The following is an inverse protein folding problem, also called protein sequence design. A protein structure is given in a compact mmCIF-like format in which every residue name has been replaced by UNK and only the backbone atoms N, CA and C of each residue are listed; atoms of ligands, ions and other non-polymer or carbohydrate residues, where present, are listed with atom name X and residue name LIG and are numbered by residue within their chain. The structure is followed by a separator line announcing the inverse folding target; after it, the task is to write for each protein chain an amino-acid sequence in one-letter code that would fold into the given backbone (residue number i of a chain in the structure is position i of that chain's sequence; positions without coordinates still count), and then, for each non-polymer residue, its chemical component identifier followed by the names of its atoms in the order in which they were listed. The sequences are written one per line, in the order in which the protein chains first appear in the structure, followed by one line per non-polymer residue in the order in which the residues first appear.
data_IF_059532007390
#
_entry.id   IF_059532007390
#
_cell.length_a   1.000
_cell.length_b   1.000
_cell.length_c   1.000
_cell.angle_alpha   90.00
_cell.angle_beta   90.00
_cell.angle_gamma   90.00
#
_symmetry.space_group_name_H-M   'P 1'
#
loop_
_entity.id
_entity.type
_entity.pdbx_description
1 polymer ?
#
# COMPACT_ATOMS: atom_id res chain seq x y z
N UNK A 1 37.56 18.57 34.36
CA UNK A 1 37.01 20.09 34.05
C UNK A 1 35.82 19.80 34.81
N UNK A 2 35.55 19.84 36.45
CA UNK A 2 35.39 20.89 37.02
C UNK A 2 34.02 21.83 37.31
N UNK A 3 33.42 21.56 37.77
CA UNK A 3 33.00 21.99 38.99
C UNK A 3 32.66 22.88 38.91
N UNK A 4 30.95 23.64 38.98
CA UNK A 4 30.74 23.42 40.79
C UNK A 4 29.63 23.80 40.42
N UNK A 5 28.43 23.14 41.79
CA UNK A 5 27.39 23.08 42.40
C UNK A 5 27.40 23.61 43.93
N UNK A 6 26.49 24.39 44.53
CA UNK A 6 26.11 24.92 45.50
C UNK A 6 26.77 25.83 45.73
N UNK A 7 25.99 26.95 46.42
CA UNK A 7 25.24 27.14 47.49
C UNK A 7 24.42 28.91 48.22
N UNK A 8 23.09 28.26 48.53
CA UNK A 8 22.74 29.41 49.51
C UNK A 8 22.59 30.90 49.46
N UNK A 9 21.23 31.46 49.45
CA UNK A 9 20.64 31.89 50.58
C UNK A 9 19.08 31.81 50.10
N UNK A 10 18.28 31.26 51.00
CA UNK A 10 17.95 31.65 52.34
C UNK A 10 16.44 33.05 52.13
N UNK A 11 15.34 32.50 51.81
CA UNK A 11 14.52 33.23 53.39
C UNK A 11 13.18 33.27 52.98
N UNK A 12 12.78 32.14 53.82
CA UNK A 12 11.46 31.65 53.78
C UNK A 12 10.82 33.20 54.67
N UNK A 13 10.41 34.26 54.40
CA UNK A 13 10.03 35.10 55.11
C UNK A 13 8.14 34.94 54.90
N UNK A 14 7.79 34.00 56.02
CA UNK A 14 6.50 34.45 57.02
C UNK A 14 6.48 35.84 57.05
N UNK A 15 5.65 36.63 56.01
CA UNK A 15 4.58 38.17 57.05
C UNK A 15 3.64 37.26 57.13
N UNK A 16 3.46 36.78 58.24
CA UNK A 16 2.50 36.71 58.90
C UNK A 16 1.55 38.24 59.13
N UNK A 17 0.33 38.31 58.64
CA UNK A 17 -0.28 39.81 58.63
C UNK A 17 -1.47 39.09 59.40
N UNK A 18 -1.39 39.22 60.67
CA UNK A 18 -2.54 39.25 61.85
C UNK A 18 -3.09 40.75 61.68
N UNK A 19 -3.85 41.04 61.25
CA UNK A 19 -4.47 42.41 61.16
C UNK A 19 -5.92 42.69 60.42
N UNK A 20 -6.85 42.66 60.97
CA UNK A 20 -8.75 43.02 61.26
C UNK A 20 -9.13 42.18 60.09
N UNK A 21 -9.42 40.99 60.48
CA UNK A 21 -10.65 40.87 60.12
C UNK A 21 -12.12 41.63 60.30
N UNK A 22 -12.09 42.68 59.31
CA UNK A 22 -12.72 43.58 59.31
C UNK A 22 -14.12 42.80 58.94
N UNK A 23 -15.28 42.30 59.78
CA UNK A 23 -16.31 41.95 59.81
C UNK A 23 -17.21 42.69 58.16
N UNK A 24 -17.56 42.52 57.52
CA UNK A 24 -18.53 43.56 56.55
C UNK A 24 -19.62 44.14 57.47
N UNK A 25 -19.88 45.21 57.77
CA UNK A 25 -20.33 45.71 58.46
C UNK A 25 -21.55 45.92 57.84
N UNK A 26 -23.05 45.59 58.23
CA UNK A 26 -24.14 45.66 57.26
C UNK A 26 -24.38 47.12 56.40
N UNK A 27 -23.61 47.22 55.88
CA UNK A 27 -23.75 48.61 55.39
C UNK A 27 -25.48 48.31 54.66
N UNK A 28 -26.18 49.30 55.86
CA UNK A 28 -27.48 49.31 54.75
C UNK A 28 -27.77 50.08 53.62
N UNK A 29 -28.64 48.83 52.61
CA UNK A 29 -29.11 48.77 51.34
C UNK A 29 -29.75 49.42 51.20
N UNK A 30 -28.87 51.02 51.24
CA UNK A 30 -29.12 52.17 50.57
C UNK A 30 -29.57 51.44 49.10
N UNK A 31 -30.68 52.17 48.25
CA UNK A 31 -31.66 51.06 46.65
C UNK A 31 -30.74 51.34 45.71
N UNK A 32 -29.89 50.78 45.62
CA UNK A 32 -29.28 50.77 44.11
C UNK A 32 -30.13 51.27 43.22
N UNK A 33 -29.55 52.63 42.71
CA UNK A 33 -30.57 53.30 42.22
C UNK A 33 -30.65 52.46 40.69
N UNK A 34 -32.25 52.45 40.52
CA UNK A 34 -33.05 51.87 39.37
C UNK A 34 -32.31 51.70 37.73
N UNK A 35 -31.20 52.94 37.60
CA UNK A 35 -30.68 52.49 35.95
C UNK A 35 -29.14 52.02 36.11
N UNK A 36 -28.43 51.13 37.25
CA UNK A 36 -27.41 50.67 37.79
C UNK A 36 -28.31 49.21 37.36
N UNK A 37 -29.36 48.87 37.85
CA UNK A 37 -30.30 47.54 37.98
C UNK A 37 -30.19 47.39 36.52
N UNK A 38 -30.72 48.19 35.50
CA UNK A 38 -30.85 48.05 34.37
C UNK A 38 -29.97 48.44 33.56
N UNK A 39 -28.86 48.37 33.47
CA UNK A 39 -27.40 48.28 32.99
C UNK A 39 -26.90 46.94 33.45
N UNK A 40 -26.82 47.09 34.69
CA UNK A 40 -26.10 45.32 35.30
C UNK A 40 -27.26 44.14 34.88
N UNK A 41 -28.40 44.37 34.48
CA UNK A 41 -28.92 43.41 33.57
C UNK A 41 -29.12 43.30 32.17
N UNK A 42 -28.79 44.51 31.55
CA UNK A 42 -28.55 44.40 29.90
C UNK A 42 -26.94 43.79 29.72
N UNK A 43 -25.88 44.10 30.18
CA UNK A 43 -24.64 43.38 30.69
C UNK A 43 -24.55 42.19 31.05
N UNK A 44 -25.54 41.64 31.72
CA UNK A 44 -25.50 40.25 32.29
C UNK A 44 -26.51 39.55 31.28
N UNK A 45 -27.58 39.94 29.99
CA UNK A 45 -27.83 39.80 28.96
C UNK A 45 -26.94 39.43 28.00
N UNK A 46 -26.06 40.55 27.45
CA UNK A 46 -25.18 40.45 26.80
C UNK A 46 -24.34 39.43 27.16
N UNK A 47 -23.61 39.24 27.96
CA UNK A 47 -22.36 38.44 28.78
C UNK A 47 -22.99 36.79 28.66
N UNK A 48 -24.58 36.70 28.87
CA UNK A 48 -25.36 35.43 28.38
C UNK A 48 -25.15 35.04 26.81
N UNK A 49 -25.63 36.06 26.29
CA UNK A 49 -25.50 36.09 24.87
C UNK A 49 -23.45 35.81 23.94
N UNK A 50 -23.34 35.90 24.84
CA UNK A 50 -21.62 35.92 24.28
C UNK A 50 -21.04 34.89 24.55
N UNK A 51 -21.41 33.93 25.69
CA UNK A 51 -21.59 32.89 26.07
C UNK A 51 -21.70 31.53 25.31
N UNK A 52 -23.37 32.40 24.88
CA UNK A 52 -23.90 30.72 23.67
C UNK A 52 -23.21 30.71 22.52
N UNK A 53 -22.91 32.29 21.93
CA UNK A 53 -21.90 32.25 20.99
C UNK A 53 -20.90 31.79 20.59
N UNK A 54 -19.88 32.02 21.72
CA UNK A 54 -18.39 31.35 22.13
C UNK A 54 -18.56 29.87 22.02
N UNK A 55 -19.69 29.29 22.66
CA UNK A 55 -19.45 27.90 23.03
C UNK A 55 -20.37 27.21 21.33
N UNK A 56 -21.11 28.16 20.40
CA UNK A 56 -21.92 27.13 19.33
C UNK A 56 -20.30 27.65 18.66
N UNK A 57 -19.52 28.55 17.94
CA UNK A 57 -18.44 28.91 17.55
C UNK A 57 -17.33 27.72 17.98
N UNK A 58 -17.25 27.47 19.44
CA UNK A 58 -16.42 26.40 19.50
C UNK A 58 -17.17 25.46 18.78
N UNK A 59 -18.29 24.92 19.53
CA UNK A 59 -18.85 23.34 18.57
C UNK A 59 -18.60 23.48 16.82
N UNK A 60 -18.39 24.31 16.29
CA UNK A 60 -18.62 24.38 14.76
C UNK A 60 -16.80 23.98 14.74
N UNK A 61 -15.73 24.90 15.34
CA UNK A 61 -14.56 24.50 15.05
C UNK A 61 -14.13 23.38 15.60
N UNK A 62 -14.36 22.74 16.77
CA UNK A 62 -14.36 21.24 16.95
C UNK A 62 -15.03 20.25 15.85
N UNK A 63 -16.43 20.78 15.40
CA UNK A 63 -16.63 19.68 14.28
C UNK A 63 -16.15 20.12 13.09
N UNK A 64 -15.64 21.33 12.63
CA UNK A 64 -14.57 21.51 11.49
C UNK A 64 -13.23 20.26 11.96
N UNK A 65 -12.64 20.34 12.43
CA UNK A 65 -11.84 19.47 12.78
C UNK A 65 -11.77 18.22 13.07
N UNK A 66 -12.74 17.73 13.12
CA UNK A 66 -13.21 16.28 13.14
C UNK A 66 -13.79 15.77 11.72
N UNK A 67 -13.95 16.84 10.74
CA UNK A 67 -14.71 16.49 9.24
C UNK A 67 -12.61 16.28 8.49
N UNK A 68 -11.43 17.41 9.21
CA UNK A 68 -10.63 17.53 8.64
C UNK A 68 -9.92 16.47 8.78
N UNK A 69 -10.11 15.60 10.29
CA UNK A 69 -9.55 14.31 10.45
C UNK A 69 -9.67 13.25 9.36
N UNK A 70 -11.52 13.36 9.69
CA UNK A 70 -11.98 12.30 8.98
C UNK A 70 -11.96 11.91 7.07
N UNK A 71 -11.70 13.45 6.78
CA UNK A 71 -10.86 13.17 5.47
C UNK A 71 -9.50 12.99 4.99
N UNK A 72 -9.18 13.22 6.12
CA UNK A 72 -7.20 13.25 6.22
C UNK A 72 -7.44 11.30 6.32
N UNK A 73 -7.65 11.06 6.76
CA UNK A 73 -8.47 9.41 6.79
C UNK A 73 -8.67 8.87 5.66
N UNK A 74 -9.60 9.32 5.31
CA UNK A 74 -10.43 8.54 3.90
C UNK A 74 -9.61 8.95 2.77
N UNK A 75 -8.64 9.96 2.55
CA UNK A 75 -7.92 10.48 1.81
C UNK A 75 -6.77 9.50 1.79
N UNK A 76 -6.28 9.34 2.91
CA UNK A 76 -5.21 7.85 3.40
C UNK A 76 -5.41 6.59 3.01
N UNK A 77 -7.00 5.89 2.95
CA UNK A 77 -7.32 5.02 2.37
C UNK A 77 -7.58 4.75 1.06
N UNK A 78 -7.91 6.16 0.26
CA UNK A 78 -8.13 5.90 -0.98
C UNK A 78 -6.54 6.07 -1.69
N UNK A 79 -5.50 6.81 -1.02
CA UNK A 79 -3.75 6.18 -1.40
C UNK A 79 -3.12 5.11 -1.18
N UNK A 80 -3.33 4.34 -0.33
CA UNK A 80 -3.61 2.89 0.09
C UNK A 80 -3.98 2.21 -1.19
N UNK A 81 -5.74 1.92 -1.33
CA UNK A 81 -6.68 1.58 -2.08
C UNK A 81 -5.72 1.92 -3.63
N UNK A 82 -5.33 2.84 -4.21
CA UNK A 82 -4.86 3.17 -5.07
C UNK A 82 -3.61 2.89 -5.63
N UNK A 83 -2.32 2.79 -4.12
CA UNK A 83 -1.20 1.99 -4.60
C UNK A 83 -1.41 0.60 -4.67
N UNK A 84 -2.41 -0.30 -3.73
CA UNK A 84 -2.94 -1.33 -4.10
C UNK A 84 -3.24 -1.65 -5.34
N UNK A 85 -3.30 -1.19 -6.30
CA UNK A 85 -4.04 -1.17 -7.47
C UNK A 85 -3.15 -1.01 -8.69
N UNK A 86 -2.16 0.02 -8.49
CA UNK A 86 -1.30 -0.18 -9.51
C UNK A 86 -0.27 -0.82 -9.20
N UNK A 87 -0.12 -1.51 -7.50
CA UNK A 87 0.93 -2.73 -8.05
C UNK A 87 0.04 -3.64 -8.81
N UNK A 88 -0.80 -4.10 -8.10
CA UNK A 88 -2.11 -4.87 -9.48
C UNK A 88 -1.77 -4.94 -10.64
N UNK A 89 -1.41 -3.43 -11.28
CA UNK A 89 -1.89 -3.56 -12.67
C UNK A 89 -0.54 -3.54 -13.03
N UNK A 90 0.80 -2.89 -12.40
CA UNK A 90 2.08 -3.55 -12.73
C UNK A 90 2.44 -4.87 -12.52
N UNK A 91 1.64 -5.60 -11.98
CA UNK A 91 2.25 -7.18 -12.22
C UNK A 91 1.33 -7.70 -13.18
N UNK A 92 0.00 -7.38 -13.96
CA UNK A 92 -0.91 -7.92 -14.86
C UNK A 92 0.09 -7.42 -15.74
N UNK A 93 0.67 -5.71 -16.14
CA UNK A 93 1.48 -5.59 -17.48
C UNK A 93 2.69 -6.55 -17.35
N UNK A 94 3.67 -6.99 -16.62
CA UNK A 94 4.91 -7.32 -16.79
C UNK A 94 4.42 -9.16 -16.90
N UNK A 95 2.88 -9.56 -16.24
CA UNK A 95 2.50 -10.92 -16.89
C UNK A 95 2.53 -11.00 -18.21
N UNK A 96 1.31 -9.61 -18.79
CA UNK A 96 1.01 -9.35 -20.11
C UNK A 96 2.29 -9.47 -21.19
N UNK A 97 3.34 -8.79 -20.55
CA UNK A 97 4.95 -8.37 -21.55
C UNK A 97 5.42 -10.26 -21.57
N UNK A 98 5.60 -11.18 -20.36
CA UNK A 98 5.96 -12.31 -20.54
C UNK A 98 4.96 -13.16 -21.52
N UNK A 99 3.85 -12.96 -21.81
CA UNK A 99 3.23 -13.72 -22.03
C UNK A 99 3.13 -13.32 -23.57
N UNK A 100 3.40 -12.26 -24.04
CA UNK A 100 3.62 -11.92 -25.36
C UNK A 100 5.08 -11.97 -25.67
N UNK A 101 6.12 -12.38 -25.20
CA UNK A 101 7.45 -12.65 -25.34
C UNK A 101 7.79 -14.37 -25.75
N UNK A 102 6.57 -14.73 -24.90
CA UNK A 102 6.52 -16.33 -25.02
C UNK A 102 5.95 -16.78 -26.25
N UNK A 103 4.90 -16.04 -26.65
CA UNK A 103 4.09 -16.23 -27.78
C UNK A 103 4.98 -16.22 -29.11
N UNK A 104 5.90 -14.86 -28.95
CA UNK A 104 6.72 -14.39 -30.22
C UNK A 104 7.75 -15.05 -30.82
N UNK A 105 8.34 -15.52 -29.35
CA UNK A 105 9.24 -17.05 -29.28
C UNK A 105 9.12 -18.11 -29.67
N UNK A 106 7.52 -18.61 -29.16
CA UNK A 106 7.23 -19.95 -29.10
C UNK A 106 7.71 -20.69 -28.18
N UNK A 107 8.06 -20.22 -26.60
CA UNK A 107 8.35 -21.01 -25.72
C UNK A 107 7.18 -21.20 -25.05
N UNK A 108 7.48 -22.87 -25.21
CA UNK A 108 6.61 -23.95 -24.12
C UNK A 108 6.07 -23.23 -22.98
N UNK A 109 4.97 -23.54 -22.85
CA UNK A 109 4.23 -22.99 -21.48
C UNK A 109 4.93 -23.62 -19.90
N UNK A 110 5.68 -24.72 -20.23
CA UNK A 110 6.47 -24.98 -18.76
C UNK A 110 7.61 -24.02 -18.28
N UNK A 111 8.15 -23.22 -19.66
CA UNK A 111 9.24 -22.63 -19.71
C UNK A 111 8.75 -20.96 -19.18
N UNK A 112 7.20 -20.83 -19.15
CA UNK A 112 7.21 -19.48 -18.93
C UNK A 112 7.79 -18.88 -17.88
N UNK A 113 8.24 -19.69 -16.82
CA UNK A 113 8.39 -19.33 -15.25
C UNK A 113 9.64 -18.51 -15.65
N UNK A 114 10.81 -19.22 -16.06
CA UNK A 114 12.30 -19.16 -16.55
C UNK A 114 12.24 -17.62 -17.11
N UNK A 115 11.31 -16.73 -17.79
CA UNK A 115 11.66 -15.90 -18.13
C UNK A 115 11.22 -14.53 -17.17
N UNK A 116 11.29 -14.75 -16.05
CA UNK A 116 11.28 -13.96 -15.02
C UNK A 116 10.92 -12.77 -15.00
N UNK A 117 11.22 -12.11 -13.93
CA UNK A 117 11.06 -10.46 -13.67
C UNK A 117 12.35 -9.66 -14.56
N UNK A 118 11.83 -8.44 -15.23
CA UNK A 118 12.83 -7.54 -15.73
C UNK A 118 12.63 -6.57 -16.61
N UNK A 119 13.48 -6.10 -17.19
CA UNK A 119 13.27 -5.12 -18.28
C UNK A 119 12.72 -5.74 -19.26
N UNK A 120 11.83 -5.37 -20.20
CA UNK A 120 11.23 -5.56 -21.51
C UNK A 120 12.29 -6.24 -21.99
N UNK A 121 13.66 -5.59 -22.31
CA UNK A 121 14.78 -5.96 -23.42
C UNK A 121 15.30 -7.01 -22.43
N UNK A 122 14.67 -7.20 -21.12
CA UNK A 122 15.99 -8.51 -20.23
C UNK A 122 15.39 -9.63 -20.86
N UNK A 123 13.62 -9.23 -20.40
CA UNK A 123 12.97 -10.40 -21.23
C UNK A 123 12.77 -10.89 -22.41
N UNK A 124 13.09 -10.30 -22.83
CA UNK A 124 13.13 -10.88 -24.60
C UNK A 124 14.75 -11.35 -24.66
N UNK A 125 15.61 -11.00 -24.32
CA UNK A 125 16.94 -11.40 -24.14
C UNK A 125 17.37 -12.88 -23.27
N UNK A 126 16.53 -13.13 -22.58
CA UNK A 126 16.26 -14.51 -21.79
C UNK A 126 15.39 -15.18 -22.84
N UNK A 127 14.19 -14.49 -23.21
CA UNK A 127 13.19 -15.63 -24.13
C UNK A 127 14.34 -16.07 -25.61
N UNK A 128 14.93 -14.85 -26.49
CA UNK A 128 15.62 -15.78 -27.12
C UNK A 128 16.57 -16.75 -26.86
N UNK A 129 17.66 -16.49 -26.03
CA UNK A 129 18.41 -18.04 -25.31
C UNK A 129 17.49 -18.97 -25.25
N UNK A 130 16.30 -19.14 -24.52
CA UNK A 130 15.50 -20.11 -24.20
C UNK A 130 14.91 -20.33 -24.91
N UNK A 131 14.53 -20.43 -26.52
CA UNK A 131 14.15 -20.25 -27.15
C UNK A 131 15.41 -21.18 -28.74
N UNK A 132 16.47 -20.63 -28.30
CA UNK A 132 17.66 -21.51 -28.78
C UNK A 132 18.25 -22.78 -28.47
N UNK A 133 18.02 -22.85 -26.77
CA UNK A 133 18.20 -24.05 -26.19
C UNK A 133 16.98 -25.13 -26.51
N UNK A 134 15.90 -24.56 -26.74
CA UNK A 134 14.47 -25.56 -26.73
C UNK A 134 14.68 -26.29 -28.40
N UNK A 135 15.80 -24.92 -29.31
CA UNK A 135 15.39 -25.75 -30.71
C UNK A 135 17.04 -27.08 -31.13
N UNK A 136 17.50 -26.38 -29.74
CA UNK A 136 18.51 -27.26 -29.59
C UNK A 136 18.42 -28.86 -28.99
N UNK A 137 18.05 -28.60 -27.97
CA UNK A 137 17.09 -29.79 -27.64
C UNK A 137 15.79 -30.80 -28.14
N UNK A 138 15.46 -29.74 -28.96
CA UNK A 138 14.44 -30.84 -29.89
C UNK A 138 14.88 -31.67 -31.34
N UNK A 139 16.42 -31.39 -31.44
CA UNK A 139 16.76 -32.14 -32.47
C UNK A 139 16.96 -33.08 -31.99
N UNK A 140 16.71 -34.27 -32.59
CA UNK A 140 17.02 -35.65 -32.86
C UNK A 140 18.52 -35.80 -32.42
N UNK A 141 19.11 -36.69 -31.23
CA UNK A 141 20.89 -36.52 -31.15
C UNK A 141 21.12 -37.53 -32.48
N UNK A 142 21.72 -36.56 -33.36
CA UNK A 142 22.49 -37.04 -34.39
C UNK A 142 23.45 -37.47 -33.97
N UNK A 143 24.32 -38.42 -33.07
CA UNK A 143 25.28 -39.07 -33.18
C UNK A 143 24.95 -40.77 -33.20
N UNK A 144 24.69 -41.42 -34.31
CA UNK A 144 24.64 -42.43 -34.56
C UNK A 144 25.72 -42.45 -35.59
N UNK A 145 27.21 -42.99 -35.52
CA UNK A 145 27.94 -42.95 -36.30
C UNK A 145 27.15 -44.12 -37.63
N UNK A 146 27.20 -43.48 -39.00
CA UNK A 146 26.33 -44.13 -39.54
C UNK A 146 27.28 -45.40 -40.25
N UNK A 147 28.59 -45.53 -39.87
CA UNK A 147 29.10 -46.40 -40.65
C UNK A 147 29.34 -48.07 -40.19
N UNK A 148 28.22 -48.64 -39.36
CA UNK A 148 28.28 -49.67 -38.65
C UNK A 148 26.99 -50.23 -39.41
N UNK A 149 26.55 -50.18 -39.67
CA UNK A 149 25.22 -50.47 -40.77
C UNK A 149 25.62 -50.99 -42.11
N UNK A 150 26.20 -52.22 -41.69
CA UNK A 150 27.15 -53.46 -42.68
C UNK A 150 25.83 -53.43 -43.51
N UNK A 151 25.15 -53.37 -44.87
CA UNK A 151 24.51 -53.84 -45.48
C UNK A 151 23.48 -55.12 -45.70
N UNK A 152 22.56 -55.08 -44.76
CA UNK A 152 21.61 -55.58 -44.79
C UNK A 152 19.91 -55.43 -45.66
N UNK A 153 20.66 -55.38 -47.19
CA UNK A 153 19.68 -55.65 -48.06
C UNK A 153 18.64 -56.58 -47.82
N UNK A 154 17.91 -56.53 -47.24
CA UNK A 154 16.76 -57.42 -47.24
C UNK A 154 15.85 -57.38 -48.04
N UNK A 155 16.88 -58.32 -49.09
CA UNK A 155 15.77 -58.84 -49.95
C UNK A 155 14.42 -59.59 -50.12
N UNK A 156 13.35 -58.56 -50.18
CA UNK A 156 11.91 -58.86 -49.97
C UNK A 156 11.31 -59.32 -51.29
N UNK A 157 11.18 -60.89 -51.11
CA UNK A 157 10.80 -61.49 -51.95
C UNK A 157 9.44 -61.21 -52.73
N UNK A 158 9.75 -60.41 -54.02
CA UNK A 158 8.58 -59.64 -54.66
C UNK A 158 7.28 -60.90 -55.14
N UNK A 159 6.24 -61.22 -54.21
CA UNK A 159 4.91 -61.77 -54.59
C UNK A 159 4.31 -61.03 -55.69
N UNK A 160 3.97 -61.58 -56.53
CA UNK A 160 3.07 -61.18 -57.84
C UNK A 160 1.60 -60.96 -56.96
N UNK A 161 1.24 -59.34 -57.54
CA UNK A 161 -0.14 -59.16 -56.82
C UNK A 161 -1.39 -59.95 -56.69
N UNK A 162 -0.83 -61.62 -57.21
CA UNK A 162 -2.68 -62.18 -56.89
C UNK A 162 -2.09 -63.59 -56.68
N UNK A 163 -0.86 -63.40 -55.36
CA UNK A 163 -0.82 -64.73 -55.11
C UNK A 163 -1.69 -64.59 -53.38
N UNK A 164 -2.34 -65.69 -53.34
CA UNK A 164 -2.98 -65.63 -52.28
C UNK A 164 -2.00 -66.47 -51.33
N UNK A 165 -2.89 -65.91 -49.85
CA UNK A 165 -1.45 -66.67 -48.32
C UNK A 165 -1.72 -68.05 -48.84
N UNK A 166 -0.55 -68.70 -48.18
CA UNK A 166 -0.08 -70.16 -48.70
C UNK A 166 -1.08 -70.58 -47.03
N UNK A 167 -1.93 -70.11 -46.73
CA UNK A 167 -2.29 -70.33 -44.98
C UNK A 167 -4.21 -70.32 -45.54
N UNK A 168 -4.67 -69.74 -46.61
CA UNK A 168 -6.01 -70.39 -46.85
C UNK A 168 -6.74 -71.89 -47.45
N UNK A 169 -7.40 -72.03 -46.49
CA UNK A 169 -7.94 -73.28 -46.76
C UNK A 169 -8.94 -73.07 -48.00
N UNK A 170 -8.73 -73.99 -48.96
CA UNK A 170 -9.47 -73.86 -50.73
C UNK A 170 -10.98 -74.27 -50.76
#
# INVERSE_FOLDING_TARGET
MSEENTATEASAEQVAHTGTQEEPANTDAQPVPEHFRKELEEARREAARYRTERNELRADAESWRTQQEAEKTELQKATERLASQEDAFKALEAENTRLRLAARYGIAEENHDLLGSGSPEEIEDRAKRLAAMQKEQTRPPSNTPVEQLGAAVRSEPETPPNAFPAGWPV
#
